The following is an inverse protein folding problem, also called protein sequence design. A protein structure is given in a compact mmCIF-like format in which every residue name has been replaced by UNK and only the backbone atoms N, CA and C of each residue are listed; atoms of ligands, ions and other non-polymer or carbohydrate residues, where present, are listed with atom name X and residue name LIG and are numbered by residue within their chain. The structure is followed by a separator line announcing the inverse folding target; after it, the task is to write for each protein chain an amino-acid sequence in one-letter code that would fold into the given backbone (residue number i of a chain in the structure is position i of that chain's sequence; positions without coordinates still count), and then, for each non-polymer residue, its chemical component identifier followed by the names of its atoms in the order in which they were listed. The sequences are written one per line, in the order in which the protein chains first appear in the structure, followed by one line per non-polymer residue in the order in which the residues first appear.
data_IF_534864519402
#
_entry.id   IF_534864519402
#
_cell.length_a   1.000
_cell.length_b   1.000
_cell.length_c   1.000
_cell.angle_alpha   90.00
_cell.angle_beta   90.00
_cell.angle_gamma   90.00
#
_symmetry.space_group_name_H-M   'P 1'
#
loop_
_entity.id
_entity.type
_entity.pdbx_description
1 polymer ?
#
# COMPACT_ATOMS: atom_id res chain seq x y z
N UNK A 1 22.28 -4.66 -27.83
CA UNK A 1 20.46 -4.46 -27.46
C UNK A 1 20.80 -3.16 -26.41
N UNK A 2 20.13 -2.17 -26.68
CA UNK A 2 19.86 -0.85 -25.97
C UNK A 2 19.65 -1.05 -24.27
N UNK A 3 20.86 -0.65 -23.56
CA UNK A 3 20.40 -0.84 -21.73
C UNK A 3 19.55 0.26 -21.90
N UNK A 4 19.68 1.60 -22.08
CA UNK A 4 18.58 2.42 -21.53
C UNK A 4 17.18 1.95 -21.76
N UNK A 5 16.49 0.98 -22.85
CA UNK A 5 15.16 0.77 -23.14
C UNK A 5 14.70 -0.30 -21.75
N UNK A 6 15.60 -0.84 -21.49
CA UNK A 6 15.30 -1.82 -19.65
C UNK A 6 15.15 -1.56 -18.92
N UNK A 7 16.18 0.24 -18.76
CA UNK A 7 15.70 1.31 -17.56
C UNK A 7 14.41 1.73 -17.55
N UNK A 8 13.99 2.61 -18.74
CA UNK A 8 12.88 2.75 -19.14
C UNK A 8 11.93 2.27 -18.52
N UNK A 9 11.85 0.51 -19.04
CA UNK A 9 11.16 -0.03 -18.55
C UNK A 9 10.60 -0.52 -16.81
N UNK A 10 12.15 -0.87 -16.73
CA UNK A 10 11.69 -0.80 -14.97
C UNK A 10 11.38 0.67 -14.38
N UNK A 11 11.49 1.41 -14.93
CA UNK A 11 11.12 2.70 -13.93
C UNK A 11 9.54 2.97 -14.29
N UNK A 12 8.57 2.47 -15.41
CA UNK A 12 7.67 2.45 -15.79
C UNK A 12 6.95 1.29 -14.92
N UNK A 13 7.39 -0.12 -15.15
CA UNK A 13 6.78 -1.20 -14.33
C UNK A 13 7.07 -0.61 -12.45
N UNK A 14 7.91 -0.24 -12.15
CA UNK A 14 7.85 0.12 -10.26
C UNK A 14 6.68 1.35 -10.36
N UNK A 15 7.07 2.47 -11.50
CA UNK A 15 5.55 3.27 -10.81
C UNK A 15 4.21 2.98 -11.67
N UNK A 16 4.11 1.97 -11.90
CA UNK A 16 2.90 1.15 -12.24
C UNK A 16 2.25 0.43 -10.94
N UNK A 17 3.15 -0.43 -10.73
CA UNK A 17 3.14 -1.51 -9.44
C UNK A 17 2.45 -0.27 -8.30
N UNK A 18 3.39 0.56 -7.65
CA UNK A 18 3.12 1.75 -6.63
C UNK A 18 2.18 2.48 -6.85
N UNK A 19 1.12 2.84 -8.35
CA UNK A 19 0.27 3.25 -8.42
C UNK A 19 -0.83 2.34 -8.05
N UNK A 20 -0.89 0.89 -8.82
CA UNK A 20 -1.90 0.18 -8.21
C UNK A 20 -1.78 -0.43 -6.71
N UNK A 21 -0.61 -0.86 -6.00
CA UNK A 21 -0.59 -0.70 -4.81
C UNK A 21 -0.96 0.24 -3.76
N UNK A 22 -0.80 1.68 -4.00
CA UNK A 22 -1.56 2.87 -3.34
C UNK A 22 -3.12 3.00 -3.60
N UNK A 23 -3.51 2.40 -5.09
CA UNK A 23 -4.82 2.33 -5.01
C UNK A 23 -6.07 1.38 -4.41
N UNK A 24 -5.21 -0.06 -4.50
CA UNK A 24 -6.03 -0.79 -3.66
C UNK A 24 -5.16 -0.69 -1.85
N UNK A 25 -4.68 0.10 -1.19
CA UNK A 25 -4.36 0.92 -0.30
C UNK A 25 -5.69 1.66 0.33
N UNK A 26 -5.60 2.61 -1.06
CA UNK A 26 -6.80 3.46 -0.40
C UNK A 26 -8.23 2.67 -0.04
N UNK A 27 -8.55 1.83 -1.40
CA UNK A 27 -9.81 1.03 -1.19
C UNK A 27 -10.21 0.11 0.04
N UNK A 28 -8.98 -0.86 -0.02
CA UNK A 28 -8.87 -1.45 1.75
C UNK A 28 -9.02 -0.36 3.18
N UNK A 29 -8.45 0.98 2.97
CA UNK A 29 -8.52 2.02 3.86
C UNK A 29 -9.92 2.47 4.06
N UNK A 30 -10.83 3.12 3.38
CA UNK A 30 -11.67 3.55 3.19
C UNK A 30 -12.76 2.27 3.36
N UNK A 31 -12.75 0.85 2.99
CA UNK A 31 -13.90 0.11 3.36
C UNK A 31 -13.31 -0.36 5.01
N UNK A 32 -12.08 -0.50 5.93
CA UNK A 32 -11.80 -0.45 6.81
C UNK A 32 -12.87 0.90 7.60
N UNK A 33 -12.59 1.83 7.30
CA UNK A 33 -13.44 3.22 8.00
C UNK A 33 -14.51 2.84 7.64
N UNK A 34 -15.36 2.40 6.59
CA UNK A 34 -17.02 2.10 6.47
C UNK A 34 -17.35 1.27 7.33
N UNK A 35 -16.43 0.11 7.54
CA UNK A 35 -17.07 -1.06 8.38
C UNK A 35 -16.77 -0.73 10.00
N UNK A 36 -15.63 0.25 10.35
CA UNK A 36 -15.30 0.90 11.70
C UNK A 36 -17.12 1.85 11.84
N UNK A 37 -17.12 2.91 11.43
CA UNK A 37 -18.09 3.51 11.25
C UNK A 37 -19.44 2.82 11.37
N UNK A 38 -19.64 2.01 10.67
CA UNK A 38 -20.92 1.32 10.81
C UNK A 38 -21.11 0.43 12.43
N UNK A 39 -19.74 -0.62 12.87
CA UNK A 39 -19.52 -0.96 14.06
C UNK A 39 -20.44 0.41 14.87
N UNK A 40 -19.70 1.60 14.57
CA UNK A 40 -19.90 2.71 15.94
C UNK A 40 -21.45 3.00 15.87
N UNK A 41 -22.07 2.81 14.62
CA UNK A 41 -23.63 3.27 14.64
C UNK A 41 -24.67 1.99 14.94
N UNK A 42 -24.20 0.84 15.06
CA UNK A 42 -24.63 -0.20 15.82
C UNK A 42 -24.47 -0.16 17.26
N UNK A 43 -23.14 -0.08 17.81
CA UNK A 43 -22.95 0.09 19.11
C UNK A 43 -24.04 1.59 19.78
N UNK A 44 -23.68 2.64 18.61
CA UNK A 44 -24.76 3.87 19.57
C UNK A 44 -25.83 3.72 19.67
N UNK A 45 -26.67 3.07 18.50
CA UNK A 45 -28.15 2.63 18.72
C UNK A 45 -28.71 1.58 19.67
N UNK A 46 -27.40 0.56 20.23
CA UNK A 46 -27.70 -0.38 21.32
C UNK A 46 -27.68 0.63 22.24
N UNK A 47 -26.91 1.45 22.77
CA UNK A 47 -26.88 2.68 23.83
C UNK A 47 -27.77 3.16 24.16
N UNK A 48 -28.73 3.48 23.35
CA UNK A 48 -29.82 4.61 22.69
C UNK A 48 -31.22 3.26 23.43
N UNK A 49 -31.11 2.40 22.92
CA UNK A 49 -32.07 1.55 22.86
C UNK A 49 -32.53 0.89 23.95
N UNK A 50 -31.22 0.60 25.21
CA UNK A 50 -31.07 0.52 26.21
C UNK A 50 -31.38 1.35 27.45
N UNK A 51 -31.00 3.00 26.95
CA UNK A 51 -31.49 4.05 27.81
C UNK A 51 -32.76 4.40 27.60
N UNK A 52 -33.77 4.27 26.54
CA UNK A 52 -35.21 4.31 26.30
C UNK A 52 -36.18 3.27 26.97
N UNK A 53 -35.44 2.12 26.72
CA UNK A 53 -36.09 0.90 27.65
C UNK A 53 -35.70 1.44 29.51
N UNK A 54 -34.94 1.49 30.34
CA UNK A 54 -35.08 1.92 31.80
C UNK A 54 -35.44 3.44 31.54
N UNK A 55 -35.87 4.09 30.80
CA UNK A 55 -37.00 4.84 30.93
C UNK A 55 -38.13 4.83 31.11
N UNK A 56 -38.40 3.68 30.69
CA UNK A 56 -39.56 3.04 30.65
C UNK A 56 -40.10 1.92 31.93
N UNK A 57 -39.49 1.55 32.63
CA UNK A 57 -39.23 1.13 33.64
C UNK A 57 -39.85 1.06 34.68
N UNK A 58 -40.11 2.61 34.66
CA UNK A 58 -40.92 3.29 35.99
C UNK A 58 -42.56 3.34 35.61
N UNK A 59 -43.11 2.62 34.56
CA UNK A 59 -44.25 2.51 34.02
C UNK A 59 -44.46 1.18 34.13
N UNK A 60 -45.75 0.24 34.73
CA UNK A 60 -46.14 -0.92 34.71
C UNK A 60 -46.14 -1.73 32.84
N UNK A 61 -44.59 -2.10 32.66
CA UNK A 61 -44.49 -2.70 31.44
C UNK A 61 -45.92 -4.13 31.14
N UNK A 62 -45.88 -4.33 29.51
CA UNK A 62 -46.73 -5.74 29.81
C UNK A 62 -45.57 -6.69 29.07
N UNK A 63 -45.62 -8.23 29.79
CA UNK A 63 -44.79 -9.00 29.48
C UNK A 63 -44.29 -9.29 28.01
N UNK A 64 -44.87 -9.20 27.60
CA UNK A 64 -44.85 -9.48 25.72
C UNK A 64 -44.13 -8.27 25.17
N UNK A 65 -44.23 -6.62 25.63
CA UNK A 65 -43.56 -6.09 25.54
C UNK A 65 -41.78 -5.78 25.81
N UNK A 66 -41.31 -6.65 27.21
CA UNK A 66 -40.39 -7.45 27.42
C UNK A 66 -39.71 -8.20 26.84
N UNK A 67 -40.63 -9.19 25.87
CA UNK A 67 -39.98 -10.31 25.01
C UNK A 67 -40.02 -9.81 23.68
N UNK A 68 -40.87 -8.57 23.31
CA UNK A 68 -40.00 -8.15 21.94
C UNK A 68 -38.64 -7.48 22.33
N UNK A 69 -38.30 -6.78 23.44
CA UNK A 69 -37.26 -6.17 23.42
C UNK A 69 -36.38 -6.66 23.55
N UNK A 70 -35.85 -7.89 24.42
CA UNK A 70 -34.91 -8.83 24.52
C UNK A 70 -34.84 -9.63 23.24
N UNK A 71 -35.82 -10.16 22.02
CA UNK A 71 -35.78 -10.43 21.26
C UNK A 71 -34.74 -9.50 20.26
N UNK A 72 -35.08 -8.30 20.24
CA UNK A 72 -34.88 -7.15 19.38
C UNK A 72 -33.10 -7.02 19.84
N UNK A 73 -32.45 -6.93 21.00
CA UNK A 73 -31.47 -6.46 21.67
C UNK A 73 -30.79 -8.01 21.12
N UNK A 74 -31.14 -9.18 21.14
CA UNK A 74 -30.34 -10.17 21.19
C UNK A 74 -29.76 -10.62 19.52
N UNK A 75 -30.80 -9.22 18.47
CA UNK A 75 -30.42 -9.43 17.16
C UNK A 75 -29.38 -8.63 16.88
N UNK A 76 -29.65 -6.94 17.34
CA UNK A 76 -28.63 -6.28 17.62
C UNK A 76 -27.10 -6.54 18.03
N UNK A 77 -27.29 -7.35 18.87
CA UNK A 77 -26.34 -8.12 19.48
C UNK A 77 -25.66 -8.89 18.73
N UNK A 78 -26.14 -9.84 18.09
CA UNK A 78 -25.57 -10.68 16.63
C UNK A 78 -25.18 -9.49 15.64
N UNK A 79 -25.90 -8.66 15.03
CA UNK A 79 -25.45 -7.98 14.11
C UNK A 79 -24.27 -7.24 14.48
N UNK A 80 -23.99 -6.82 15.86
CA UNK A 80 -22.67 -6.05 16.18
C UNK A 80 -21.55 -6.89 16.16
N UNK A 81 -21.90 -8.31 16.79
CA UNK A 81 -21.12 -9.61 16.29
C UNK A 81 -20.60 -9.38 15.66
N UNK A 82 -21.34 -9.70 14.25
CA UNK A 82 -21.04 -9.72 12.74
C UNK A 82 -20.26 -8.60 11.86
N UNK A 83 -20.68 -7.11 12.63
CA UNK A 83 -20.04 -6.29 12.27
C UNK A 83 -18.40 -6.10 12.34
N UNK A 84 -17.93 -6.42 13.99
CA UNK A 84 -16.84 -6.84 14.22
C UNK A 84 -16.31 -7.41 13.90
N UNK A 85 -16.98 -8.75 12.83
CA UNK A 85 -15.90 -9.62 12.68
C UNK A 85 -15.19 -9.16 11.20
N UNK A 86 -16.34 -8.15 10.74
CA UNK A 86 -16.01 -7.73 9.96
C UNK A 86 -14.79 -6.65 9.65
N UNK A 87 -14.86 -5.86 10.18
CA UNK A 87 -13.98 -4.99 11.13
C UNK A 87 -12.55 -5.28 11.42
N UNK A 88 -12.08 -6.64 12.00
CA UNK A 88 -11.12 -7.55 11.91
C UNK A 88 -10.75 -7.97 10.50
N UNK A 89 -12.25 -8.67 9.32
CA UNK A 89 -11.05 -9.15 8.46
C UNK A 89 -10.70 -7.92 7.75
N UNK A 90 -11.28 -6.83 7.69
CA UNK A 90 -10.86 -5.43 6.64
C UNK A 90 -9.71 -4.49 7.42
N UNK A 91 -9.32 -5.49 8.70
CA UNK A 91 -8.17 -4.66 9.28
C UNK A 91 -7.07 -5.62 8.92
N UNK A 92 -7.74 -7.09 8.72
CA UNK A 92 -6.35 -8.31 8.35
C UNK A 92 -6.07 -7.77 7.07
N UNK A 93 -6.88 -7.35 6.24
CA UNK A 93 -6.59 -7.32 4.73
C UNK A 93 -5.75 -5.87 4.56
N UNK A 94 -5.95 -5.22 5.12
CA UNK A 94 -5.19 -3.77 4.97
C UNK A 94 -3.96 -4.04 5.81
N UNK A 95 -3.65 -4.86 6.84
CA UNK A 95 -2.46 -5.04 7.13
C UNK A 95 -1.02 -6.12 6.38
N UNK A 96 -2.02 -6.71 5.94
CA UNK A 96 -1.54 -7.71 4.82
C UNK A 96 -0.85 -7.02 3.67
N UNK A 97 -1.54 -6.02 3.32
CA UNK A 97 -1.33 -5.36 1.54
C UNK A 97 -0.01 -3.97 1.87
N UNK A 98 -0.34 -3.50 3.78
CA UNK A 98 0.81 -2.92 4.24
C UNK A 98 2.18 -3.72 3.86
N UNK A 99 1.94 -4.80 4.39
CA UNK A 99 3.16 -5.55 4.52
C UNK A 99 3.87 -6.21 2.82
N UNK A 100 3.06 -6.19 2.14
CA UNK A 100 3.04 -6.06 0.73
C UNK A 100 3.83 -5.32 0.35
N UNK A 101 3.68 -3.96 0.36
CA UNK A 101 3.59 -2.80 -0.16
C UNK A 101 5.59 -2.79 0.62
N UNK A 102 5.30 -2.80 1.53
CA UNK A 102 6.84 -2.55 2.59
C UNK A 102 7.69 -2.98 1.66
N UNK A 103 7.74 -4.56 1.42
CA UNK A 103 8.31 -5.51 0.29
C UNK A 103 9.01 -4.85 -0.45
N UNK A 104 7.74 -4.88 -1.35
CA UNK A 104 7.64 -4.26 -3.13
C UNK A 104 8.60 -2.87 -2.84
N UNK A 105 8.64 -1.84 -1.70
CA UNK A 105 9.23 -0.93 -1.75
C UNK A 105 10.78 -1.41 -1.81
N UNK A 106 10.85 -1.68 -0.53
CA UNK A 106 12.45 -2.48 -0.41
C UNK A 106 13.21 -3.15 -1.69
N UNK A 107 12.58 -4.00 -2.05
CA UNK A 107 13.09 -5.07 -3.00
C UNK A 107 13.20 -3.39 -4.26
N UNK A 108 12.48 -2.61 -5.11
CA UNK A 108 12.16 -1.62 -5.70
C UNK A 108 13.57 -0.69 -5.50
N UNK A 109 13.75 -0.90 -4.24
CA UNK A 109 14.94 0.17 -3.81
C UNK A 109 16.36 -0.20 -3.90
N UNK A 110 16.39 -1.21 -3.21
CA UNK A 110 17.41 -2.28 -3.79
C UNK A 110 18.27 -2.26 -5.09
N UNK A 111 16.59 -2.76 -5.89
CA UNK A 111 17.22 -3.11 -7.55
C UNK A 111 17.70 -1.34 -8.42
N UNK A 112 17.20 -0.19 -7.55
CA UNK A 112 17.01 1.07 -8.25
C UNK A 112 18.58 1.42 -8.08
N UNK A 113 18.87 0.67 -6.63
CA UNK A 113 20.87 1.59 -6.31
C UNK A 113 21.47 0.36 -7.29
N UNK A 114 21.35 -1.21 -7.34
CA UNK A 114 21.85 -2.20 -8.41
C UNK A 114 22.01 -1.52 -9.59
N UNK A 115 21.02 -1.17 -10.52
CA UNK A 115 20.94 -0.42 -11.53
C UNK A 115 22.06 1.33 -11.61
N UNK A 116 21.85 1.96 -11.00
CA UNK A 116 22.08 3.14 -10.53
C UNK A 116 24.10 2.74 -10.43
N UNK A 117 23.96 1.57 -9.92
CA UNK A 117 25.86 1.43 -9.52
C UNK A 117 26.13 0.97 -10.90
N UNK A 118 25.77 0.02 -12.03
CA UNK A 118 26.18 -0.45 -13.26
C UNK A 118 26.36 0.74 -14.16
N UNK A 119 24.85 1.56 -14.39
CA UNK A 119 24.90 2.29 -14.55
C UNK A 119 26.86 3.80 -14.64
N UNK A 120 26.62 4.10 -13.53
CA UNK A 120 27.91 4.67 -12.86
C UNK A 120 29.07 4.02 -13.54
N UNK A 121 29.10 2.65 -13.48
CA UNK A 121 30.23 1.53 -14.00
C UNK A 121 30.62 1.83 -15.89
N UNK A 122 29.18 1.52 -16.65
CA UNK A 122 29.79 1.52 -17.39
C UNK A 122 30.51 3.37 -18.22
N UNK A 123 29.38 4.16 -17.74
CA UNK A 123 29.60 5.40 -17.95
C UNK A 123 31.38 5.76 -17.53
N UNK A 124 32.00 5.02 -16.56
CA UNK A 124 33.18 5.32 -16.16
C UNK A 124 34.34 4.59 -17.53
N UNK A 125 33.48 3.01 -17.63
CA UNK A 125 34.47 2.52 -18.71
C UNK A 125 34.49 2.79 -20.11
N UNK A 126 33.38 3.40 -20.65
CA UNK A 126 33.40 4.45 -21.67
C UNK A 126 34.04 5.66 -21.91
N UNK A 127 34.67 6.57 -20.41
CA UNK A 127 34.98 7.03 -20.65
C UNK A 127 36.19 6.87 -20.53
N UNK A 128 37.28 5.78 -19.61
CA UNK A 128 38.17 5.44 -19.62
C UNK A 128 38.97 4.84 -21.35
N UNK A 129 37.63 4.63 -21.84
CA UNK A 129 38.16 3.55 -23.74
C UNK A 129 37.96 5.15 -24.44
N UNK A 130 37.61 6.06 -24.56
CA UNK A 130 37.61 7.06 -24.94
C UNK A 130 39.00 7.77 -24.93
N UNK A 131 39.38 8.19 -23.86
CA UNK A 131 40.54 8.72 -23.58
C UNK A 131 41.82 7.64 -23.97
N UNK A 132 41.18 6.58 -23.72
CA UNK A 132 42.28 5.65 -23.95
C UNK A 132 42.79 5.97 -25.87
N UNK A 133 41.33 6.25 -26.73
CA UNK A 133 41.49 5.69 -28.21
C UNK A 133 42.02 7.51 -28.22
N UNK A 134 41.93 8.08 -27.69
CA UNK A 134 42.46 9.73 -27.57
C UNK A 134 43.54 9.76 -27.75
N UNK A 135 44.59 9.23 -26.61
CA UNK A 135 45.73 9.51 -26.51
C UNK A 135 46.37 8.99 -27.43
N UNK A 136 46.01 7.23 -27.87
CA UNK A 136 46.42 6.91 -28.85
C UNK A 136 46.24 7.25 -30.15
N UNK A 137 45.44 8.25 -30.69
CA UNK A 137 45.26 9.30 -31.86
C UNK A 137 46.48 9.81 -31.79
N UNK A 138 46.68 10.73 -30.13
CA UNK A 138 47.00 12.04 -30.25
C UNK A 138 49.07 11.27 -30.20
N UNK A 139 49.46 10.17 -29.99
CA UNK A 139 50.43 9.35 -30.07
C UNK A 139 50.78 9.26 -30.87
N UNK A 140 50.14 8.78 -32.08
CA UNK A 140 50.30 8.02 -33.88
C UNK A 140 50.54 9.36 -34.17
N UNK A 141 49.60 10.65 -34.49
CA UNK A 141 49.90 11.90 -35.02
C UNK A 141 51.17 12.60 -34.64
N UNK A 142 52.30 12.83 -33.28
CA UNK A 142 53.09 13.14 -33.09
C UNK A 142 54.40 12.10 -33.67
N UNK A 143 54.17 10.50 -33.81
CA UNK A 143 54.92 10.21 -34.20
C UNK A 143 55.29 10.48 -35.97
N UNK A 144 53.79 10.97 -36.53
CA UNK A 144 53.98 10.41 -37.63
C UNK A 144 54.35 12.31 -38.54
N UNK A 145 54.56 13.11 -37.32
CA UNK A 145 55.07 14.51 -38.14
C UNK A 145 56.34 14.76 -37.15
N UNK A 146 57.18 13.93 -37.03
CA UNK A 146 58.50 14.02 -36.84
C UNK A 146 59.24 13.24 -37.43
N UNK A 147 58.51 12.87 -38.29
CA UNK A 147 59.72 12.19 -39.27
C UNK A 147 59.33 12.64 -40.98
N UNK A 148 59.82 14.47 -41.00
CA UNK A 148 59.75 14.81 -42.32
C UNK A 148 61.08 15.79 -41.93
#
# INVERSE_FOLDING_TARGET
MNHGDSLKTVARVVGNEEREMARRMSDCRTKLETDEERLLSLRQYRKQYLKGFHGMEGCCLNPVQLQDYRAFLAKLDQAIAEQHHMVEQSRAAFESLQLQWQKLHGENKALQKLILKRQKSQLLEQSRREQKELDERAGWAHRNNGMS
#
